data_IF_391005854881
#
_entry.id   IF_391005854881
#
_cell.length_a   1.000
_cell.length_b   1.000
_cell.length_c   1.000
_cell.angle_alpha   90.00
_cell.angle_beta   90.00
_cell.angle_gamma   90.00
#
_symmetry.space_group_name_H-M   'P 1'
#
loop_
_entity.id
_entity.type
_entity.pdbx_description
1 polymer ?
#
# COMPACT_ATOMS: atom_id res chain seq x y z
N UNK A 1 -15.05 -18.70 -1.14
CA UNK A 1 -13.49 -19.17 -1.30
C UNK A 1 -12.98 -19.64 -0.24
N UNK A 2 -12.21 -20.36 -0.08
CA UNK A 2 -11.26 -20.39 0.90
C UNK A 2 -10.37 -19.52 0.78
N UNK A 3 -9.47 -19.16 1.83
CA UNK A 3 -8.43 -18.14 2.12
C UNK A 3 -7.35 -18.61 1.50
N UNK A 4 -6.33 -17.77 0.17
CA UNK A 4 -5.23 -18.31 -0.56
C UNK A 4 -4.46 -18.77 0.13
N UNK A 5 -3.63 -20.06 0.48
CA UNK A 5 -2.52 -21.06 0.69
C UNK A 5 -1.32 -20.08 0.22
N UNK A 6 -1.42 -19.36 -0.98
CA UNK A 6 -0.13 -19.10 -1.32
C UNK A 6 -0.29 -17.84 -2.03
N UNK A 7 0.13 -16.91 -1.45
CA UNK A 7 -0.23 -14.97 -2.17
C UNK A 7 1.69 -14.37 -2.32
N UNK A 8 1.35 -13.98 -3.04
CA UNK A 8 2.86 -13.18 -4.01
C UNK A 8 2.45 -11.91 -4.05
N UNK A 9 3.68 -10.83 -3.35
CA UNK A 9 3.59 -9.85 -3.26
C UNK A 9 4.83 -9.09 -4.60
N UNK A 10 3.73 -8.34 -5.79
CA UNK A 10 4.35 -8.17 -6.29
C UNK A 10 4.79 -6.23 -6.09
N UNK A 11 5.55 -5.63 -6.22
CA UNK A 11 5.39 -4.40 -6.22
C UNK A 11 5.38 -2.97 -7.06
N UNK A 12 4.61 -3.98 -8.09
CA UNK A 12 3.61 -3.20 -9.50
C UNK A 12 4.73 -2.29 -10.37
N UNK A 13 5.83 -1.64 -9.93
CA UNK A 13 6.61 -0.76 -10.45
C UNK A 13 7.69 -2.19 -11.42
N UNK A 14 7.91 -2.78 -11.03
CA UNK A 14 9.34 -3.67 -11.48
C UNK A 14 9.16 -4.03 -12.94
N UNK A 15 7.82 -3.93 -13.64
CA UNK A 15 8.11 -4.01 -15.11
C UNK A 15 8.50 -2.80 -15.81
N UNK A 16 7.73 -1.58 -14.74
CA UNK A 16 7.46 -0.49 -15.63
C UNK A 16 8.77 0.13 -15.41
N UNK A 17 9.52 -0.01 -14.33
CA UNK A 17 11.32 0.54 -14.17
C UNK A 17 12.14 -0.14 -14.74
N UNK A 18 12.36 -1.51 -14.72
CA UNK A 18 13.47 -2.36 -15.18
C UNK A 18 13.36 -3.27 -16.49
N UNK A 19 11.81 -3.59 -17.00
CA UNK A 19 12.25 -4.52 -18.24
C UNK A 19 11.98 -3.25 -19.33
N UNK A 20 11.17 -3.03 -19.52
CA UNK A 20 10.89 -2.04 -20.70
C UNK A 20 10.99 -1.04 -20.95
N UNK A 21 12.12 -0.53 -21.95
CA UNK A 21 11.88 0.81 -22.02
C UNK A 21 10.33 1.43 -22.97
N UNK A 22 10.11 2.89 -22.91
CA UNK A 22 9.27 3.50 -23.28
C UNK A 22 8.48 3.43 -24.79
N UNK A 23 7.41 3.13 -25.30
CA UNK A 23 6.43 3.16 -24.59
C UNK A 23 5.98 1.51 -24.91
N UNK A 24 5.76 0.89 -23.82
CA UNK A 24 5.87 0.13 -23.21
C UNK A 24 4.32 -0.45 -23.83
N UNK A 25 4.03 -1.73 -24.13
CA UNK A 25 2.90 -2.70 -24.52
C UNK A 25 2.43 -3.10 -23.46
N UNK A 26 0.79 -3.70 -23.45
CA UNK A 26 0.11 -4.30 -22.86
C UNK A 26 0.91 -5.54 -22.24
N UNK A 27 1.19 -6.27 -23.15
CA UNK A 27 1.83 -8.21 -23.33
C UNK A 27 2.97 -8.21 -22.17
N UNK A 28 4.02 -6.68 -22.38
CA UNK A 28 4.65 -6.54 -21.59
C UNK A 28 4.37 -5.96 -20.19
N UNK A 29 3.74 -5.40 -19.89
CA UNK A 29 3.04 -5.08 -18.61
C UNK A 29 1.93 -6.60 -17.60
N UNK A 30 1.62 -7.04 -18.73
CA UNK A 30 0.62 -8.86 -18.52
C UNK A 30 1.62 -9.63 -17.91
N UNK A 31 2.78 -9.41 -18.36
CA UNK A 31 4.13 -10.54 -17.96
C UNK A 31 4.52 -10.15 -15.87
N UNK A 32 4.08 -9.43 -15.39
CA UNK A 32 3.37 -9.09 -13.97
C UNK A 32 3.00 -10.25 -13.41
N UNK A 33 1.73 -10.76 -14.20
CA UNK A 33 0.75 -12.01 -13.88
C UNK A 33 1.56 -13.44 -14.60
N UNK A 34 1.99 -13.26 -15.69
CA UNK A 34 2.77 -14.71 -16.61
C UNK A 34 3.57 -14.75 -15.88
N UNK A 35 4.72 -14.63 -15.14
CA UNK A 35 6.07 -15.03 -14.65
C UNK A 35 5.17 -16.04 -13.25
N UNK A 36 3.99 -16.14 -12.95
CA UNK A 36 3.22 -16.60 -11.66
C UNK A 36 2.22 -17.81 -12.21
N UNK A 37 2.28 -17.88 -13.62
CA UNK A 37 1.19 -18.89 -14.48
C UNK A 37 2.42 -20.44 -14.04
N UNK A 38 1.67 -21.54 -13.49
CA UNK A 38 2.61 -22.82 -13.14
C UNK A 38 2.78 -22.63 -12.37
N UNK A 39 2.96 -21.93 -11.25
CA UNK A 39 3.67 -22.09 -10.04
C UNK A 39 2.54 -21.67 -9.29
N UNK A 40 2.65 -22.41 -7.99
CA UNK A 40 1.21 -22.91 -6.67
C UNK A 40 1.12 -21.41 -5.95
N UNK A 41 1.20 -20.05 -6.62
CA UNK A 41 0.56 -18.76 -6.23
C UNK A 41 -0.79 -18.88 -6.74
N UNK A 42 -1.63 -18.81 -5.39
CA UNK A 42 -2.99 -18.62 -5.79
C UNK A 42 -3.74 -17.24 -5.78
N UNK A 43 -2.94 -15.89 -5.04
CA UNK A 43 -3.02 -14.57 -4.76
C UNK A 43 -2.25 -13.93 -4.94
N UNK A 44 -2.46 -12.39 -6.07
CA UNK A 44 -1.14 -11.35 -6.02
C UNK A 44 -1.78 -10.21 -5.46
N UNK A 45 -0.31 -9.96 -4.81
CA UNK A 45 -0.91 -8.77 -3.44
C UNK A 45 0.26 -7.68 -4.71
N UNK A 46 -0.79 -7.08 -5.03
CA UNK A 46 0.01 -5.86 -6.11
C UNK A 46 -0.20 -4.71 -5.77
N UNK A 47 1.16 -4.07 -5.60
CA UNK A 47 1.18 -2.92 -4.98
C UNK A 47 0.49 -1.76 -6.29
N UNK A 48 -0.16 -1.04 -5.21
CA UNK A 48 -0.56 0.36 -6.40
C UNK A 48 0.39 1.51 -6.28
N UNK A 49 1.60 1.84 -5.26
CA UNK A 49 2.13 3.04 -5.50
C UNK A 49 2.67 3.35 -3.72
N UNK A 50 3.05 4.61 -3.58
CA UNK A 50 3.12 5.07 -2.36
C UNK A 50 2.08 6.42 -1.69
N UNK A 51 1.48 5.43 -1.00
CA UNK A 51 0.22 6.45 -0.67
C UNK A 51 -0.81 6.76 -1.72
N UNK A 52 -0.53 8.04 -1.79
CA UNK A 52 -1.67 8.76 -2.89
C UNK A 52 -1.20 8.48 -4.12
N UNK A 53 0.17 7.98 -4.30
CA UNK A 53 1.00 8.36 -5.60
C UNK A 53 0.91 6.95 -6.36
N UNK A 54 0.49 6.88 -7.41
CA UNK A 54 0.02 5.10 -7.90
C UNK A 54 0.55 5.12 -9.09
N UNK A 55 0.33 3.99 -10.11
CA UNK A 55 0.79 3.66 -11.33
C UNK A 55 -0.20 3.43 -11.89
N UNK A 56 -1.37 3.71 -11.69
CA UNK A 56 -2.64 3.06 -12.80
C UNK A 56 -3.87 4.50 -12.81
N UNK A 57 -4.84 4.30 -13.65
CA UNK A 57 -5.62 5.59 -13.78
C UNK A 57 -6.48 5.76 -12.30
N UNK A 58 -6.17 7.12 -12.10
CA UNK A 58 -7.20 7.00 -10.91
C UNK A 58 -7.54 8.97 -10.83
N UNK A 59 -8.71 8.77 -10.09
CA UNK A 59 -9.62 10.02 -9.89
C UNK A 59 -8.88 10.79 -8.65
N UNK A 60 -8.60 10.49 -7.71
CA UNK A 60 -8.06 10.85 -6.21
C UNK A 60 -7.23 10.69 -5.97
N UNK A 61 -6.20 9.73 -6.38
CA UNK A 61 -4.58 9.84 -6.31
C UNK A 61 -4.51 10.68 -7.25
N UNK A 62 -2.66 10.00 -7.63
CA UNK A 62 -1.89 11.03 -8.43
C UNK A 62 -0.54 10.22 -9.11
N UNK A 63 -0.57 10.50 -10.26
CA UNK A 63 0.10 9.21 -11.28
C UNK A 63 1.85 9.68 -10.84
N UNK A 64 2.46 8.86 -10.45
CA UNK A 64 3.65 8.57 -9.97
C UNK A 64 4.33 9.64 -10.78
N UNK A 65 5.14 10.78 -10.70
CA UNK A 65 6.22 11.69 -11.04
C UNK A 65 5.25 12.04 -12.11
N UNK A 66 4.07 12.99 -11.77
CA UNK A 66 3.12 13.47 -12.68
C UNK A 66 3.63 14.84 -12.17
N UNK A 67 4.54 15.87 -11.04
CA UNK A 67 4.57 17.15 -11.19
C UNK A 67 6.26 16.85 -11.64
N UNK A 68 6.89 15.82 -12.17
CA UNK A 68 8.41 16.33 -12.54
C UNK A 68 8.44 16.99 -13.85
N UNK A 69 9.11 18.38 -13.90
CA UNK A 69 10.05 18.63 -14.91
C UNK A 69 11.19 18.03 -15.25
N UNK A 70 12.26 17.97 -14.05
CA UNK A 70 13.49 17.10 -14.14
C UNK A 70 13.20 15.59 -13.68
N UNK A 71 14.02 15.09 -13.32
CA UNK A 71 14.22 13.67 -13.36
C UNK A 71 15.27 13.52 -12.17
N UNK A 72 15.47 12.94 -11.67
CA UNK A 72 16.38 12.38 -10.65
C UNK A 72 17.81 11.22 -10.87
N UNK A 73 16.42 10.56 -11.59
CA UNK A 73 16.96 8.97 -12.23
C UNK A 73 16.16 8.97 -13.11
N UNK A 74 16.72 7.96 -14.60
CA UNK A 74 16.11 7.74 -15.58
C UNK A 74 14.81 6.51 -15.42
N UNK A 75 15.48 5.76 -13.88
CA UNK A 75 14.20 4.78 -13.87
C UNK A 75 12.61 5.14 -13.56
N UNK A 76 12.99 6.07 -12.99
CA UNK A 76 11.28 7.18 -12.31
C UNK A 76 11.30 7.85 -13.69
N UNK A 77 12.04 8.49 -14.44
CA UNK A 77 11.01 8.68 -15.96
C UNK A 77 10.53 7.77 -16.55
N UNK A 78 11.24 6.42 -16.76
CA UNK A 78 10.57 5.31 -17.52
C UNK A 78 9.23 4.60 -16.62
N UNK A 79 9.13 4.48 -15.62
CA UNK A 79 8.07 4.35 -14.81
C UNK A 79 7.37 5.17 -15.30
N UNK A 80 6.92 6.49 -15.17
CA UNK A 80 6.15 7.27 -15.36
C UNK A 80 5.44 7.62 -17.08
N UNK A 81 6.86 7.31 -17.93
CA UNK A 81 6.25 7.50 -19.18
C UNK A 81 5.76 5.89 -19.63
N UNK A 82 6.06 4.87 -19.09
CA UNK A 82 5.44 3.68 -19.34
C UNK A 82 3.88 3.44 -18.72
N UNK A 83 3.84 4.20 -17.58
CA UNK A 83 2.46 3.69 -16.80
C UNK A 83 1.42 4.90 -17.19
N UNK A 84 1.99 6.28 -18.14
CA UNK A 84 1.19 7.44 -18.38
C UNK A 84 0.86 6.90 -20.08
N UNK A 85 2.00 5.87 -20.48
CA UNK A 85 1.70 5.64 -21.69
C UNK A 85 0.86 4.83 -22.36
N UNK A 86 0.51 3.27 -21.01
CA UNK A 86 -0.66 2.82 -21.58
C UNK A 86 -1.96 3.81 -20.96
N UNK A 87 -1.68 4.23 -19.94
CA UNK A 87 -2.91 5.20 -19.30
C UNK A 87 -3.18 5.52 -20.52
N UNK A 88 -3.16 6.94 -21.55
CA UNK A 88 -3.29 7.60 -22.45
C UNK A 88 -3.75 6.51 -23.57
N UNK A 89 -3.35 5.24 -23.63
CA UNK A 89 -3.79 4.43 -25.08
C UNK A 89 -5.46 3.51 -24.60
N UNK A 90 -5.47 3.99 -23.19
CA UNK A 90 -6.80 3.48 -22.82
C UNK A 90 -6.73 2.18 -21.87
N UNK A 91 -5.35 1.94 -21.45
CA UNK A 91 -4.69 0.83 -20.73
C UNK A 91 -4.66 0.69 -19.25
N UNK A 92 -5.20 0.63 -18.61
CA UNK A 92 -5.10 0.94 -16.86
C UNK A 92 -4.18 -0.32 -16.65
N UNK A 93 -3.15 0.20 -15.84
CA UNK A 93 -2.18 -0.55 -15.30
C UNK A 93 -3.12 -1.58 -14.36
N UNK A 94 -3.74 -1.25 -13.41
CA UNK A 94 -4.04 -2.26 -12.49
C UNK A 94 -5.48 -3.18 -13.31
N UNK A 95 -6.43 -2.53 -14.16
CA UNK A 95 -6.98 -3.14 -14.55
C UNK A 95 -6.69 -4.52 -15.42
N UNK A 96 -5.56 -3.94 -16.28
CA UNK A 96 -4.84 -5.47 -16.76
C UNK A 96 -4.33 -6.53 -16.48
N UNK A 97 -3.47 -5.99 -15.06
CA UNK A 97 -3.57 -6.85 -13.89
C UNK A 97 -4.61 -7.87 -13.05
N UNK A 98 -5.56 -7.22 -13.21
CA UNK A 98 -7.16 -7.93 -12.38
C UNK A 98 -7.78 -8.60 -13.64
N UNK A 99 -7.60 -8.36 -14.79
CA UNK A 99 -8.08 -9.27 -16.20
C UNK A 99 -7.69 -9.98 -16.35
N UNK A 100 -5.87 -10.05 -16.53
CA UNK A 100 -5.05 -11.59 -16.51
C UNK A 100 -4.87 -11.97 -15.54
N UNK A 101 -4.93 -11.73 -14.30
CA UNK A 101 -4.89 -12.31 -13.12
C UNK A 101 -6.33 -13.33 -13.13
N UNK A 102 -7.49 -12.91 -13.45
CA UNK A 102 -8.92 -13.41 -13.83
C UNK A 102 -8.76 -14.90 -14.40
N UNK A 103 -7.93 -14.40 -15.78
CA UNK A 103 -8.55 -15.23 -16.87
C UNK A 103 -7.89 -16.72 -16.46
N UNK A 104 -6.77 -16.28 -15.55
CA UNK A 104 -5.88 -17.51 -15.46
C UNK A 104 -6.31 -18.09 -13.76
N UNK A 105 -7.16 -17.37 -13.29
CA UNK A 105 -8.09 -18.21 -11.74
C UNK A 105 -7.26 -17.92 -10.70
N UNK A 106 -6.54 -16.53 -10.85
CA UNK A 106 -5.83 -15.84 -9.88
C UNK A 106 -6.77 -15.23 -9.10
N UNK A 107 -6.11 -14.78 -7.53
CA UNK A 107 -7.22 -13.92 -7.09
C UNK A 107 -5.87 -12.43 -6.95
N UNK A 108 -6.62 -11.43 -7.35
CA UNK A 108 -5.97 -10.04 -6.93
C UNK A 108 -6.39 -9.31 -5.59
N UNK A 109 -5.33 -9.08 -5.22
CA UNK A 109 -5.19 -7.86 -3.95
C UNK A 109 -4.22 -6.77 -4.03
N UNK A 110 -5.20 -5.81 -4.55
CA UNK A 110 -4.40 -4.21 -3.97
C UNK A 110 -3.72 -4.29 -2.86
N UNK A 111 -2.53 -4.26 -3.18
CA UNK A 111 -1.99 -3.46 -1.98
C UNK A 111 -1.45 -1.64 -1.63
N UNK A 112 -1.89 -1.43 -0.45
CA UNK A 112 -1.58 0.12 -0.03
C UNK A 112 -0.33 0.01 0.73
N UNK A 113 0.76 0.65 -0.15
CA UNK A 113 1.74 1.18 1.22
C UNK A 113 1.61 2.34 1.83
N UNK A 114 0.86 1.65 3.32
CA UNK A 114 0.01 3.09 3.84
C UNK A 114 0.68 4.19 4.44
N UNK A 115 1.84 4.24 4.77
CA UNK A 115 2.64 5.17 5.29
C UNK A 115 3.99 5.56 4.54
N UNK A 116 4.45 6.43 4.41
CA UNK A 116 5.82 6.66 3.81
C UNK A 116 6.57 7.92 4.23
N UNK A 117 7.69 8.21 4.46
CA UNK A 117 8.15 9.37 4.83
C UNK A 117 8.29 10.16 3.45
N UNK A 118 8.42 11.53 3.64
CA UNK A 118 8.83 12.60 2.59
C UNK A 118 10.26 12.89 2.84
N UNK A 119 10.69 12.76 1.20
CA UNK A 119 12.05 13.00 1.29
C UNK A 119 12.06 14.51 1.03
N UNK A 120 13.30 15.29 -0.35
CA UNK A 120 12.43 16.68 -0.77
C UNK A 120 11.84 16.67 -1.85
N UNK A 121 11.51 17.58 -2.56
CA UNK A 121 10.27 17.77 -3.00
C UNK A 121 11.25 17.27 -4.61
N UNK A 122 12.40 17.85 -4.67
CA UNK A 122 12.65 17.76 -6.57
C UNK A 122 13.26 16.05 -6.46
N UNK A 123 13.68 15.57 -5.18
CA UNK A 123 14.43 14.18 -5.89
C UNK A 123 12.89 12.67 -5.02
N UNK A 124 12.00 13.15 -4.70
CA UNK A 124 11.27 11.99 -4.52
C UNK A 124 9.99 12.31 -4.88
N UNK A 125 9.80 11.46 -6.44
CA UNK A 125 9.03 11.00 -7.19
C UNK A 125 7.37 10.49 -7.00
N UNK A 126 8.02 9.69 -5.99
CA UNK A 126 7.12 8.44 -5.00
C UNK A 126 5.91 9.85 -3.49
N UNK A 127 6.57 11.03 -3.48
CA UNK A 127 5.51 11.70 -2.90
C UNK A 127 4.39 12.29 -3.36
N UNK A 128 3.17 12.49 -3.18
CA UNK A 128 2.18 13.60 -3.59
C UNK A 128 2.29 14.81 -3.45
N UNK A 129 1.62 15.76 -3.66
CA UNK A 129 1.51 17.29 -3.93
C UNK A 129 0.77 17.41 -2.37
N UNK A 130 -0.23 16.50 -2.28
CA UNK A 130 -0.80 16.40 -0.82
C UNK A 130 0.34 16.54 0.44
N UNK A 131 1.13 15.93 -0.15
CA UNK A 131 2.34 15.89 1.26
C UNK A 131 3.16 17.29 1.42
N UNK A 132 3.74 17.53 0.40
CA UNK A 132 4.22 18.61 0.18
C UNK A 132 3.45 19.97 0.72
N UNK A 133 2.61 19.82 0.35
CA UNK A 133 1.20 20.92 0.61
C UNK A 133 0.97 21.05 2.32
N UNK A 134 1.05 19.89 2.60
CA UNK A 134 0.38 19.83 4.60
C UNK A 134 2.18 19.28 5.41
N UNK A 135 2.77 19.97 5.64
CA UNK A 135 3.83 19.53 6.10
C UNK A 135 3.73 19.57 7.77
N UNK A 136 2.12 20.50 7.85
CA UNK A 136 2.02 20.66 9.32
C UNK A 136 0.74 19.38 9.75
N UNK A 137 0.67 18.46 8.56
CA UNK A 137 0.38 17.17 9.58
C UNK A 137 1.09 16.25 9.26
N UNK A 138 2.23 16.38 9.21
CA UNK A 138 3.42 15.44 9.80
C UNK A 138 3.80 14.93 11.33
N UNK A 139 3.90 13.83 11.43
CA UNK A 139 4.12 13.46 13.08
C UNK A 139 4.92 14.88 13.74
N UNK A 140 6.31 14.74 12.45
CA UNK A 140 7.51 16.04 13.25
C UNK A 140 6.74 17.13 13.22
N UNK A 141 5.70 17.67 12.86
CA UNK A 141 5.50 19.21 12.71
C UNK A 141 5.40 19.74 14.09
N UNK A 142 5.67 19.32 14.94
CA UNK A 142 5.49 20.12 16.60
C UNK A 142 7.27 20.67 16.82
N UNK A 143 8.00 19.73 16.02
CA UNK A 143 9.36 20.25 16.14
C UNK A 143 9.95 19.98 17.52
N UNK A 144 9.65 18.67 17.93
CA UNK A 144 9.74 18.02 19.70
C UNK A 144 10.43 16.85 19.48
N UNK A 145 10.19 16.12 18.35
CA UNK A 145 11.14 14.77 18.54
C UNK A 145 12.58 14.88 18.27
N UNK A 146 13.39 13.56 18.72
CA UNK A 146 15.10 13.85 18.38
C UNK A 146 15.12 13.77 17.36
N UNK A 147 16.27 14.62 16.99
CA UNK A 147 17.15 14.25 15.32
C UNK A 147 17.08 13.03 15.23
N UNK A 148 16.90 13.21 13.48
CA UNK A 148 16.83 11.60 13.15
C UNK A 148 15.78 10.67 13.68
N UNK A 149 14.91 11.17 14.29
CA UNK A 149 13.57 10.19 14.07
C UNK A 149 12.90 9.53 13.07
N UNK A 150 12.78 8.43 12.55
CA UNK A 150 12.59 8.22 11.29
C UNK A 150 11.29 8.70 10.57
N UNK A 151 10.16 8.98 11.60
CA UNK A 151 9.03 8.46 11.74
C UNK A 151 8.71 10.38 11.51
N UNK A 152 9.55 10.98 11.47
CA UNK A 152 9.35 12.41 11.64
C UNK A 152 8.18 13.08 10.27
N UNK A 153 8.84 12.65 9.14
CA UNK A 153 8.00 13.08 7.76
C UNK A 153 6.76 12.53 7.62
N UNK A 154 7.06 11.50 8.34
CA UNK A 154 5.25 10.63 8.12
C UNK A 154 4.17 11.04 8.67
N UNK A 155 3.17 11.06 7.89
CA UNK A 155 2.12 11.64 8.04
C UNK A 155 1.54 11.67 9.54
N UNK A 156 0.69 12.17 10.03
CA UNK A 156 0.19 11.85 11.42
C UNK A 156 -1.49 11.57 11.18
N UNK A 157 -1.68 10.17 11.40
CA UNK A 157 -3.02 9.64 11.38
C UNK A 157 -4.19 10.36 12.16
N UNK A 158 -3.71 11.23 13.35
CA UNK A 158 -4.69 11.79 14.09
C UNK A 158 -5.46 13.02 13.42
N UNK A 159 -4.77 13.48 12.41
CA UNK A 159 -5.60 14.28 11.55
C UNK A 159 -6.34 13.49 10.65
N UNK A 160 -7.73 13.74 10.69
CA UNK A 160 -8.89 13.51 9.61
C UNK A 160 -8.50 13.16 8.33
N UNK A 161 -7.77 14.70 7.80
CA UNK A 161 -7.54 15.08 6.24
C UNK A 161 -6.24 14.04 5.90
N UNK A 162 -5.34 12.79 6.68
CA UNK A 162 -4.37 11.99 6.54
C UNK A 162 -5.53 10.95 6.41
N UNK A 163 -6.38 10.39 7.09
CA UNK A 163 -7.82 9.25 6.93
C UNK A 163 -8.35 9.65 5.69
N UNK A 164 -8.95 10.26 5.82
CA UNK A 164 -9.92 10.60 4.77
C UNK A 164 -8.81 10.72 3.08
N UNK A 165 -7.98 10.85 3.10
CA UNK A 165 -7.17 10.82 1.75
C UNK A 165 -6.72 9.79 1.64
N UNK A 166 -6.06 8.67 2.47
CA UNK A 166 -5.92 6.92 2.07
C UNK A 166 -6.99 6.36 1.77
N UNK A 167 -8.29 6.96 2.36
CA UNK A 167 -9.60 6.29 2.84
C UNK A 167 -10.09 6.36 1.30
N UNK A 168 -10.00 7.78 0.37
CA UNK A 168 -10.29 7.70 -0.74
C UNK A 168 -9.78 6.96 -2.20
N UNK A 169 -8.76 6.28 -2.07
CA UNK A 169 -8.50 5.68 -2.88
C UNK A 169 -8.20 4.21 -2.33
N UNK A 170 -8.61 3.80 -1.61
CA UNK A 170 -8.89 2.43 -0.86
C UNK A 170 -10.55 2.53 -1.68
N UNK A 171 -11.25 3.52 -1.11
CA UNK A 171 -12.92 3.50 -2.06
C UNK A 171 -12.85 3.40 -3.29
N UNK A 172 -12.10 4.47 -4.12
CA UNK A 172 -11.64 4.32 -5.29
C UNK A 172 -11.06 2.83 -5.98
N UNK A 173 -10.32 2.14 -5.75
CA UNK A 173 -10.17 1.03 -5.96
C UNK A 173 -11.12 0.31 -5.82
N UNK A 174 -11.88 -0.11 -4.46
CA UNK A 174 -12.65 -1.04 -4.26
C UNK A 174 -14.40 -1.08 -5.84
N UNK A 175 -14.02 0.58 -5.98
CA UNK A 175 -15.19 0.13 -7.15
C UNK A 175 -14.90 0.87 -8.68
N UNK A 176 -13.63 0.44 -8.68
CA UNK A 176 -13.40 0.45 -9.96
C UNK A 176 -12.72 -0.51 -10.70
N UNK A 177 -12.03 -1.57 -9.70
CA UNK A 177 -11.72 -2.63 -10.44
C UNK A 177 -12.46 -3.90 -9.75
N UNK A 178 -12.10 -5.17 -10.55
CA UNK A 178 -12.95 -6.54 -10.00
C UNK A 178 -11.63 -7.22 -9.13
N UNK A 179 -11.27 -6.44 -7.66
CA UNK A 179 -10.04 -7.00 -6.58
C UNK A 179 -11.33 -8.07 -5.76
N UNK A 180 -10.50 -9.21 -5.72
CA UNK A 180 -10.56 -10.17 -4.51
C UNK A 180 -10.54 -9.79 -3.00
N UNK A 181 -9.68 -8.89 -2.72
CA UNK A 181 -9.59 -8.23 -1.43
C UNK A 181 -9.12 -6.77 -1.71
N UNK A 182 -8.10 -6.70 -0.27
CA UNK A 182 -7.48 -5.20 -0.06
C UNK A 182 -6.35 -5.60 0.87
N UNK A 183 -5.39 -5.42 0.69
CA UNK A 183 -4.07 -5.52 1.61
C UNK A 183 -3.64 -3.78 1.98
N UNK A 184 -3.31 -3.74 3.41
CA UNK A 184 -2.77 -2.46 4.12
C UNK A 184 -1.44 -3.16 4.26
N UNK A 185 -0.47 -2.36 3.60
CA UNK A 185 0.79 -2.65 4.37
C UNK A 185 1.70 -1.73 4.93
N UNK A 186 1.09 -1.55 6.26
CA UNK A 186 1.39 -0.97 7.92
C UNK A 186 2.72 -1.38 8.14
N UNK A 187 3.42 -2.12 7.22
CA UNK A 187 4.97 -2.31 8.31
C UNK A 187 6.08 -1.60 7.58
N UNK A 188 5.20 -0.81 6.41
CA UNK A 188 6.78 -0.43 5.47
C UNK A 188 7.48 0.62 6.43
N UNK A 189 6.82 1.02 6.77
CA UNK A 189 6.78 2.42 7.53
C UNK A 189 6.35 2.54 8.77
N UNK A 190 6.16 1.85 9.85
CA UNK A 190 5.16 1.83 11.28
C UNK A 190 4.88 2.59 11.82
N UNK A 191 4.93 4.29 11.28
CA UNK A 191 4.82 5.50 12.39
C UNK A 191 3.41 6.30 11.88
N UNK A 192 2.66 6.16 12.78
CA UNK A 192 1.27 6.87 12.85
C UNK A 192 0.92 7.69 13.44
N UNK A 193 1.33 8.02 14.44
CA UNK A 193 1.20 9.05 15.49
C UNK A 193 2.51 9.80 16.05
N UNK A 194 2.57 10.35 16.41
CA UNK A 194 3.75 11.24 17.32
C UNK A 194 3.37 10.03 18.75
N UNK A 195 5.13 9.96 19.26
CA UNK A 195 5.00 9.15 20.19
C UNK A 195 4.47 9.69 21.60
N UNK A 196 3.56 10.27 22.13
CA UNK A 196 3.09 10.84 23.22
C UNK A 196 1.70 11.14 22.71
N UNK A 197 1.39 10.23 21.42
CA UNK A 197 0.01 10.32 21.04
C UNK A 197 -0.67 8.62 20.94
N UNK A 198 0.58 7.84 20.96
CA UNK A 198 0.07 6.44 20.88
C UNK A 198 -0.79 5.78 21.00
N UNK A 199 -1.11 6.11 22.61
CA UNK A 199 -2.47 5.99 23.64
C UNK A 199 -3.95 5.89 22.62
N UNK A 200 -3.96 7.10 22.82
CA UNK A 200 -5.25 8.18 21.79
C UNK A 200 -5.19 7.40 20.41
N UNK A 201 -3.93 7.13 19.89
CA UNK A 201 -3.62 6.81 18.55
C UNK A 201 -4.62 5.24 17.95
N UNK A 202 -4.29 4.70 19.35
CA UNK A 202 -4.86 2.74 18.51
C UNK A 202 -6.23 3.10 18.61
N UNK A 203 -7.10 3.49 19.26
CA UNK A 203 -8.72 3.90 18.84
C UNK A 203 -9.01 4.50 17.51
N UNK A 204 -8.01 5.36 17.52
CA UNK A 204 -8.64 6.44 16.16
C UNK A 204 -8.08 5.08 15.16
N UNK A 205 -6.87 4.59 15.00
CA UNK A 205 -6.82 3.72 13.90
C UNK A 205 -7.37 2.70 14.06
N UNK A 206 -8.02 1.79 15.21
CA UNK A 206 -9.41 0.52 15.14
C UNK A 206 -10.36 1.13 14.08
N UNK A 207 -10.70 2.94 14.49
CA UNK A 207 -12.04 3.23 14.31
C UNK A 207 -11.76 3.44 12.41
N UNK A 208 -10.65 3.72 12.33
CA UNK A 208 -10.37 3.99 10.88
C UNK A 208 -10.38 2.47 10.00
N UNK A 209 -9.50 1.52 10.33
CA UNK A 209 -9.98 0.03 9.81
C UNK A 209 -11.21 -0.51 10.10
N UNK A 210 -12.10 -0.23 11.15
CA UNK A 210 -13.41 -0.30 11.46
C UNK A 210 -14.31 0.25 9.43
N UNK A 211 -13.72 1.28 9.01
CA UNK A 211 -14.24 1.78 8.26
C UNK A 211 -13.95 1.50 6.54
N UNK A 212 -12.41 1.20 6.48
CA UNK A 212 -12.03 0.33 5.67
C UNK A 212 -12.27 -0.85 5.64
N UNK A 213 -12.80 -1.72 6.14
CA UNK A 213 -13.23 -3.42 6.64
C UNK A 213 -14.52 -2.90 6.17
N UNK A 214 -15.66 -1.97 6.51
CA UNK A 214 -17.28 -1.95 5.96
C UNK A 214 -17.25 -1.51 4.48
N UNK A 215 -16.45 -0.47 4.14
CA UNK A 215 -16.55 -0.15 2.64
C UNK A 215 -15.80 -1.97 1.82
N UNK A 216 -14.64 -2.03 1.93
CA UNK A 216 -15.02 -3.26 1.58
C UNK A 216 -15.81 -4.67 1.70
N UNK A 217 -16.73 -4.76 2.67
CA UNK A 217 -17.41 -5.99 2.67
C UNK A 217 -18.48 -5.26 1.82
N UNK A 218 -18.99 -4.06 1.88
CA UNK A 218 -20.00 -3.16 1.15
C UNK A 218 -20.03 -3.85 -0.61
N UNK A 219 -18.18 -3.36 -1.05
CA UNK A 219 -18.25 -3.29 -2.57
C UNK A 219 -18.12 -5.06 -2.84
N UNK A 220 -18.16 -5.51 -1.51
CA UNK A 220 -17.82 -7.22 -1.80
C UNK A 220 -17.58 -8.41 -0.47
N UNK A 221 -19.18 -8.79 -0.33
CA UNK A 221 -19.29 -9.42 0.73
C UNK A 221 -18.17 -10.67 0.85
N UNK A 222 -17.20 -11.27 -0.27
CA UNK A 222 -16.81 -12.28 -0.33
C UNK A 222 -14.99 -11.60 -0.28
N UNK A 223 -14.81 -10.07 -0.39
CA UNK A 223 -13.25 -9.67 -0.42
C UNK A 223 -13.22 -9.72 1.01
N UNK A 224 -12.14 -9.74 0.80
CA UNK A 224 -11.01 -9.99 2.74
C UNK A 224 -9.95 -8.74 2.32
N UNK A 225 -9.59 -8.43 3.34
CA UNK A 225 -8.86 -7.53 4.07
C UNK A 225 -7.49 -7.87 4.93
N UNK A 226 -6.50 -8.16 3.85
CA UNK A 226 -5.15 -8.34 4.33
C UNK A 226 -4.64 -7.42 5.11
N UNK A 227 -3.80 -6.96 6.20
CA UNK A 227 -2.91 -6.24 6.83
C UNK A 227 -1.94 -6.78 6.98
N UNK A 228 -0.70 -6.28 6.68
CA UNK A 228 0.61 -6.75 7.05
C UNK A 228 1.53 -5.98 8.37
N UNK A 229 2.02 -5.97 8.75
CA UNK A 229 1.89 -5.61 10.35
C UNK A 229 3.58 -6.44 11.21
N UNK A 230 4.12 -5.21 11.50
CA UNK A 230 5.19 -5.97 12.50
C UNK A 230 4.79 -7.32 12.75
N UNK A 231 5.77 -7.73 13.43
CA UNK A 231 6.09 -9.69 13.91
C UNK A 231 5.73 -9.64 14.73
N UNK A 232 5.77 -8.80 15.76
CA UNK A 232 5.30 -9.21 17.25
C UNK A 232 3.92 -7.84 17.82
N UNK A 233 2.97 -8.67 18.65
CA UNK A 233 2.29 -7.78 19.07
C UNK A 233 2.38 -6.47 19.88
N UNK A 234 3.28 -6.69 20.75
CA UNK A 234 3.46 -5.69 20.99
C UNK A 234 4.40 -4.85 20.47
N UNK A 235 5.41 -4.94 19.35
CA UNK A 235 5.69 -4.01 18.75
C UNK A 235 4.34 -3.10 17.84
N UNK A 236 3.20 -3.84 17.09
CA UNK A 236 2.07 -3.73 16.59
C UNK A 236 1.58 -2.42 18.37
N UNK A 237 1.39 -2.98 18.82
CA UNK A 237 0.78 -1.73 20.10
C UNK A 237 1.40 -0.98 20.23
N UNK A 238 2.62 -0.56 20.28
CA UNK A 238 3.73 0.14 20.62
C UNK A 238 4.16 1.89 19.22
N UNK A 239 3.28 0.87 17.95
CA UNK A 239 3.55 1.38 16.53
C UNK A 239 2.20 2.49 16.69
N UNK A 240 0.53 2.07 17.83
CA UNK A 240 -0.71 2.24 17.74
C UNK A 240 -1.76 1.52 16.64
N UNK A 241 -1.40 0.02 16.80
CA UNK A 241 -1.66 -1.05 15.94
C UNK A 241 -2.56 -2.07 17.32
N UNK A 242 -3.87 -2.40 17.39
CA UNK A 242 -4.64 -3.04 18.54
C UNK A 242 -4.78 -4.04 18.01
N UNK A 243 -4.11 -4.82 17.21
CA UNK A 243 -4.78 -6.43 16.57
C UNK A 243 -5.47 -7.09 17.45
N UNK A 244 -5.49 -6.87 18.80
CA UNK A 244 -6.43 -7.63 19.57
C UNK A 244 -7.29 -7.61 19.03
N UNK A 245 -8.03 -5.91 19.56
CA UNK A 245 -9.07 -5.01 19.40
C UNK A 245 -9.42 -5.80 18.09
N UNK A 246 -8.49 -5.75 17.10
CA UNK A 246 -9.04 -5.91 15.40
C UNK A 246 -9.45 -7.69 15.37
N UNK A 247 -8.56 -8.43 15.58
CA UNK A 247 -9.63 -9.85 15.32
C UNK A 247 -10.14 -10.06 16.09
N UNK A 248 -10.86 -9.25 17.62
CA UNK A 248 -11.95 -9.57 18.50
C UNK A 248 -13.06 -9.00 17.58
N UNK A 249 -12.98 -8.57 16.82
CA UNK A 249 -14.00 -7.80 16.29
C UNK A 249 -14.12 -8.05 14.75
N UNK A 250 -13.20 -8.79 14.75
CA UNK A 250 -13.27 -9.59 13.11
C UNK A 250 -13.42 -8.64 12.00
N UNK A 251 -12.17 -7.61 12.26
CA UNK A 251 -11.84 -6.57 11.04
C UNK A 251 -11.11 -7.10 10.30
N UNK A 252 -10.08 -7.79 10.63
CA UNK A 252 -9.29 -8.32 9.49
C UNK A 252 -9.06 -9.96 8.82
N UNK A 253 -9.41 -10.26 7.46
CA UNK A 253 -9.56 -11.73 7.20
C UNK A 253 -8.49 -12.66 6.93
N UNK A 254 -6.64 -11.99 6.90
CA UNK A 254 -5.47 -12.63 6.49
C UNK A 254 -4.82 -11.38 7.77
N UNK A 255 -4.02 -11.77 8.16
CA UNK A 255 -2.72 -11.41 8.91
C UNK A 255 -1.40 -11.40 8.55
N UNK A 256 -0.68 -10.52 8.12
CA UNK A 256 0.51 -10.82 7.75
C UNK A 256 1.81 -10.17 8.50
N UNK A 257 2.03 -11.25 9.18
CA UNK A 257 3.65 -10.66 9.54
C UNK A 257 4.62 -10.73 9.17
N UNK A 258 5.24 -9.35 9.21
CA UNK A 258 6.54 -9.45 8.56
C UNK A 258 7.63 -8.49 9.76
N UNK A 259 8.87 -9.13 9.93
CA UNK A 259 9.95 -8.18 10.84
C UNK A 259 10.25 -7.12 9.63
N UNK A 260 10.73 -5.72 10.66
CA UNK A 260 10.89 -4.75 10.17
C UNK A 260 12.22 -4.18 9.53
N UNK A 261 12.88 -4.96 9.99
CA UNK A 261 14.47 -4.77 9.59
C UNK A 261 15.45 -5.20 8.95
N UNK A 262 15.03 -4.45 7.21
CA UNK A 262 16.24 -4.88 7.00
C UNK A 262 15.78 -5.50 5.48
N UNK A 263 16.54 -6.34 4.40
CA UNK A 263 16.84 -7.32 3.30
C UNK A 263 16.97 -8.67 3.56
N UNK A 264 17.18 -8.80 5.03
CA UNK A 264 17.42 -10.22 5.78
C UNK A 264 16.10 -10.47 6.10
N UNK A 265 14.48 -10.04 5.66
CA UNK A 265 13.63 -10.46 5.79
C UNK A 265 12.63 -11.79 5.39
N UNK A 266 13.64 -12.58 5.65
CA UNK A 266 13.73 -13.86 5.55
C UNK A 266 13.51 -14.49 7.36
N UNK A 267 12.99 -13.66 8.07
CA UNK A 267 12.61 -14.45 9.57
C UNK A 267 11.61 -15.37 9.39
N UNK A 268 12.20 -16.75 9.22
CA UNK A 268 11.45 -17.57 9.38
C UNK A 268 10.56 -18.29 10.97
N UNK A 269 11.06 -17.30 11.92
CA UNK A 269 10.99 -17.20 13.46
C UNK A 269 9.75 -16.56 14.16
N UNK A 270 8.60 -15.82 12.64
CA UNK A 270 7.46 -15.07 13.22
C UNK A 270 7.19 -15.82 13.86
N UNK A 271 6.51 -15.86 15.36
CA UNK A 271 5.62 -16.35 16.27
C UNK A 271 4.51 -15.92 16.32
N UNK A 272 2.99 -16.52 15.55
CA UNK A 272 1.91 -16.31 16.06
C UNK A 272 0.82 -16.86 17.22
N UNK A 273 1.52 -17.50 17.92
CA UNK A 273 1.14 -18.38 18.81
C UNK A 273 0.30 -17.26 19.73
N UNK A 274 0.66 -15.97 20.11
CA UNK A 274 0.07 -15.09 20.82
C UNK A 274 -1.32 -14.83 20.27
N UNK A 275 -1.79 -15.20 18.91
CA UNK A 275 -2.86 -14.59 18.39
C UNK A 275 -4.03 -15.61 17.78
N UNK A 276 -3.41 -16.95 18.48
CA UNK A 276 -4.55 -18.07 18.53
C UNK A 276 -4.91 -18.02 19.76
#
# INVERSE_FOLDING_TARGET
MSTPKIMFYHDGRHPLIYRYEPPMQPEEYEQGVDELLGTPVEAIMFCLGDGRTVLHDTEVGELWGHNRKKWPHLIFRRAHQNASGLIRKGHDPLRMICDRAHQYGKLVYPTLLLQQGRGSWDEDVRCSDFRFENPQLEIGARGDLPEGYPGSTCLDFKHREVRDERFELIAETLRKYPVDGFELQMNYQPYYFHPDEIDAGRQIMTDWIRKVHRALKRSGRKRELAIRIPSSIEGCYEVGMDIKAWLKEGLVDVLIGQTFSGPELLDSTVDFSPLV
#
